data_IF_612725653443
#
_entry.id   IF_612725653443
#
_cell.length_a   1.000
_cell.length_b   1.000
_cell.length_c   1.000
_cell.angle_alpha   90.00
_cell.angle_beta   90.00
_cell.angle_gamma   90.00
#
_symmetry.space_group_name_H-M   'P 1'
#
loop_
_entity.id
_entity.type
_entity.pdbx_description
1 polymer ?
#
# COMPACT_ATOMS: atom_id res chain seq x y z
N UNK A 1 -40.25 34.14 -7.45
CA UNK A 1 -40.11 35.19 -7.09
C UNK A 1 -39.80 35.51 -5.30
N UNK A 2 -38.57 35.10 -4.33
CA UNK A 2 -38.08 35.08 -3.46
C UNK A 2 -36.78 35.51 -3.46
N UNK A 3 -36.48 36.46 -2.30
CA UNK A 3 -35.51 37.42 -3.06
C UNK A 3 -33.84 36.53 -2.14
N UNK A 4 -32.71 37.54 -2.78
CA UNK A 4 -31.05 36.34 -2.52
C UNK A 4 -30.92 37.38 -1.02
N UNK A 5 -30.55 36.71 -0.09
CA UNK A 5 -29.87 37.14 1.20
C UNK A 5 -28.71 37.14 1.05
N UNK A 6 -28.20 38.48 0.66
CA UNK A 6 -26.49 39.04 0.57
C UNK A 6 -26.08 38.26 2.06
N UNK A 7 -25.48 37.87 2.61
CA UNK A 7 -24.78 37.20 3.86
C UNK A 7 -23.26 38.33 3.43
N UNK A 8 -23.52 39.50 4.09
CA UNK A 8 -22.12 40.16 4.33
C UNK A 8 -21.48 40.12 5.08
N UNK A 9 -20.17 39.50 5.45
CA UNK A 9 -19.12 39.19 6.91
C UNK A 9 -19.09 40.56 7.63
N UNK A 10 -19.95 40.85 8.56
CA UNK A 10 -19.36 41.71 9.11
C UNK A 10 -17.77 41.39 9.92
N UNK A 11 -16.66 42.40 9.59
CA UNK A 11 -15.83 42.01 10.46
C UNK A 11 -15.52 41.89 12.20
N UNK A 12 -15.21 40.44 12.55
CA UNK A 12 -15.31 39.90 13.77
C UNK A 12 -14.14 40.68 14.43
N UNK A 13 -13.53 41.46 14.12
CA UNK A 13 -12.81 42.78 14.41
C UNK A 13 -12.84 44.32 14.87
N UNK A 14 -14.43 44.28 14.45
CA UNK A 14 -15.36 45.45 14.77
C UNK A 14 -16.00 45.15 16.38
N UNK A 15 -16.33 43.94 16.13
CA UNK A 15 -17.06 43.40 17.40
C UNK A 15 -16.40 43.30 18.69
N UNK A 16 -14.91 43.08 18.32
CA UNK A 16 -13.71 42.81 19.68
C UNK A 16 -13.64 44.40 19.82
N UNK A 17 -13.66 45.03 18.84
CA UNK A 17 -13.03 46.82 19.43
C UNK A 17 -14.40 47.20 20.44
N UNK A 18 -15.38 47.47 20.84
CA UNK A 18 -16.51 47.79 21.42
C UNK A 18 -16.03 47.24 22.68
N UNK A 19 -16.08 46.09 23.04
CA UNK A 19 -15.61 45.53 24.52
C UNK A 19 -14.00 45.60 24.76
N UNK A 20 -13.45 45.46 24.15
CA UNK A 20 -11.69 46.14 24.81
C UNK A 20 -11.99 47.55 25.42
N UNK A 21 -12.49 48.25 25.23
CA UNK A 21 -12.59 49.48 25.71
C UNK A 21 -13.13 49.73 26.88
N UNK A 22 -13.89 48.87 27.08
CA UNK A 22 -14.73 49.07 28.49
C UNK A 22 -14.12 47.85 29.55
N UNK A 23 -13.20 47.19 29.75
CA UNK A 23 -12.47 46.35 30.51
C UNK A 23 -11.84 47.87 31.73
N UNK A 24 -11.70 47.39 32.69
CA UNK A 24 -10.52 47.65 33.68
C UNK A 24 -9.34 47.57 33.26
N UNK A 25 -8.04 48.62 33.32
CA UNK A 25 -6.99 48.71 32.70
C UNK A 25 -5.92 47.45 33.11
N UNK A 26 -6.07 46.56 34.41
CA UNK A 26 -5.63 45.57 34.88
C UNK A 26 -6.02 44.65 33.83
N UNK A 27 -7.46 44.50 33.54
CA UNK A 27 -7.85 43.04 33.28
C UNK A 27 -7.44 43.58 31.42
N UNK A 28 -7.36 44.37 31.30
CA UNK A 28 -6.59 44.59 29.77
C UNK A 28 -5.17 43.90 29.50
N UNK A 29 -4.55 44.44 30.60
CA UNK A 29 -3.09 44.08 30.45
C UNK A 29 -2.87 42.48 30.49
N UNK A 30 -3.57 41.90 31.38
CA UNK A 30 -3.63 40.54 31.87
C UNK A 30 -3.97 39.52 30.31
N UNK A 31 -4.83 40.41 29.66
CA UNK A 31 -6.07 39.80 28.60
C UNK A 31 -4.84 39.53 27.13
N UNK A 32 -3.41 40.78 27.44
CA UNK A 32 -2.62 41.34 26.25
C UNK A 32 -1.60 40.52 26.41
N UNK A 33 -0.90 40.10 27.79
CA UNK A 33 -0.41 39.12 28.42
C UNK A 33 -0.82 37.47 27.85
N UNK A 34 -1.76 37.44 28.22
CA UNK A 34 -2.22 36.03 27.80
C UNK A 34 -1.95 35.63 26.27
N UNK A 35 -2.46 36.49 25.39
CA UNK A 35 -2.73 36.75 24.17
C UNK A 35 -0.74 36.83 23.35
N UNK A 36 -0.35 37.64 24.49
CA UNK A 36 1.29 37.39 23.84
C UNK A 36 2.00 36.27 24.33
N UNK A 37 1.63 35.42 25.23
CA UNK A 37 1.64 34.13 26.15
C UNK A 37 1.35 32.85 24.67
N UNK A 38 0.02 33.04 24.51
CA UNK A 38 -0.95 32.05 23.47
C UNK A 38 -0.09 32.38 22.33
N UNK A 39 0.48 33.74 21.53
CA UNK A 39 1.46 33.89 20.26
C UNK A 39 3.15 33.47 20.76
N UNK A 40 3.47 33.59 21.93
CA UNK A 40 4.63 32.98 22.14
C UNK A 40 4.86 31.58 21.81
N UNK A 41 3.73 30.26 22.60
CA UNK A 41 3.63 29.53 22.44
C UNK A 41 3.35 28.86 21.47
N UNK A 42 2.23 29.74 20.89
CA UNK A 42 2.41 28.85 19.43
C UNK A 42 3.51 29.44 18.32
N UNK A 43 4.18 30.45 18.50
CA UNK A 43 5.33 30.65 17.37
C UNK A 43 7.02 29.56 17.96
N UNK A 44 6.68 29.39 19.33
CA UNK A 44 7.80 28.76 20.00
C UNK A 44 7.90 27.27 19.60
N UNK A 45 6.14 26.77 19.82
CA UNK A 45 5.52 25.36 19.38
C UNK A 45 5.95 24.73 18.11
N UNK A 46 5.34 26.37 17.25
CA UNK A 46 5.91 25.71 15.52
C UNK A 46 6.83 25.50 15.32
N UNK A 47 7.75 26.42 16.10
CA UNK A 47 9.55 26.90 15.26
C UNK A 47 10.12 25.07 15.72
N UNK A 48 9.58 24.22 16.87
CA UNK A 48 10.16 22.86 17.29
C UNK A 48 9.73 21.89 16.44
N UNK A 49 8.42 22.35 15.56
CA UNK A 49 7.91 21.00 15.23
C UNK A 49 8.51 21.22 13.10
N UNK A 50 8.94 22.66 13.08
CA UNK A 50 9.43 23.02 11.59
C UNK A 50 11.07 22.79 11.51
N UNK A 51 11.97 22.72 12.26
CA UNK A 51 13.21 22.25 12.10
C UNK A 51 13.60 21.03 12.88
N UNK A 52 13.62 19.90 12.16
CA UNK A 52 14.00 19.08 12.56
C UNK A 52 15.53 19.15 12.01
N UNK A 53 16.44 18.98 12.90
CA UNK A 53 18.02 19.71 11.99
C UNK A 53 18.21 18.70 10.88
N UNK A 54 18.42 18.67 9.50
CA UNK A 54 19.06 17.86 8.75
C UNK A 54 19.94 16.73 9.30
N UNK A 55 20.92 17.43 9.37
CA UNK A 55 22.15 17.23 10.16
C UNK A 55 21.56 15.80 10.83
N UNK A 56 20.48 15.65 11.84
CA UNK A 56 19.99 14.78 12.60
C UNK A 56 19.45 13.58 11.96
N UNK A 57 18.49 14.06 10.86
CA UNK A 57 17.89 13.31 9.91
C UNK A 57 19.36 12.65 9.05
N UNK A 58 20.18 12.83 8.63
CA UNK A 58 20.94 12.40 7.51
C UNK A 58 21.85 11.40 8.72
N UNK A 59 21.91 12.24 9.84
CA UNK A 59 22.90 10.84 10.82
C UNK A 59 22.09 9.29 11.46
N UNK A 60 20.21 9.91 11.59
CA UNK A 60 19.66 8.66 11.50
C UNK A 60 19.52 7.97 10.40
N UNK A 61 19.67 8.07 9.29
CA UNK A 61 19.81 7.52 7.81
C UNK A 61 20.85 7.08 7.50
N UNK A 62 21.83 7.53 7.73
CA UNK A 62 23.28 6.89 7.98
C UNK A 62 23.19 5.92 8.88
N UNK A 63 22.77 6.01 9.89
CA UNK A 63 22.99 5.01 11.19
C UNK A 63 21.90 3.71 11.38
N UNK A 64 21.08 4.48 10.93
CA UNK A 64 19.63 3.24 10.03
C UNK A 64 19.95 2.15 9.06
N UNK A 65 20.84 2.53 8.20
CA UNK A 65 21.39 1.49 6.92
C UNK A 65 22.11 0.68 7.23
N UNK A 66 22.65 0.99 8.36
CA UNK A 66 23.83 -0.43 9.13
C UNK A 66 22.91 -0.90 10.78
N UNK A 67 22.19 -0.37 11.17
CA UNK A 67 21.52 -0.98 12.63
C UNK A 67 20.33 -2.01 12.52
N UNK A 68 19.45 -1.70 11.45
CA UNK A 68 18.16 -2.53 11.38
C UNK A 68 18.84 -4.00 11.66
N UNK A 69 20.19 -4.41 11.23
CA UNK A 69 20.69 -6.18 11.12
C UNK A 69 20.76 -6.44 12.10
N UNK A 70 21.42 -5.41 13.17
CA UNK A 70 22.58 -5.52 13.91
C UNK A 70 22.07 -6.21 15.55
N UNK A 71 21.11 -6.38 15.68
CA UNK A 71 20.16 -6.69 17.55
C UNK A 71 19.75 -8.18 17.47
N UNK A 72 20.24 -8.65 16.20
CA UNK A 72 19.87 -10.11 16.20
C UNK A 72 20.95 -10.94 16.69
N UNK A 73 20.91 -11.84 18.10
CA UNK A 73 22.12 -12.70 18.14
C UNK A 73 22.08 -14.00 17.56
N UNK A 74 21.88 -14.18 16.30
CA UNK A 74 21.56 -15.10 15.02
C UNK A 74 22.15 -14.43 13.87
N UNK A 75 22.47 -15.23 12.78
CA UNK A 75 22.75 -14.58 11.04
C UNK A 75 21.52 -14.23 10.91
N UNK A 76 21.66 -12.87 10.20
CA UNK A 76 20.78 -12.67 9.28
C UNK A 76 19.43 -13.38 8.79
N UNK A 77 18.44 -13.21 8.43
CA UNK A 77 17.90 -14.64 7.94
C UNK A 77 18.49 -14.63 6.34
N UNK A 78 17.97 -15.67 5.82
CA UNK A 78 18.69 -16.03 4.00
C UNK A 78 17.06 -15.38 3.63
N UNK A 79 17.48 -14.39 2.49
CA UNK A 79 16.33 -13.98 1.52
C UNK A 79 16.32 -14.19 0.12
N UNK A 80 15.49 -14.83 -0.53
CA UNK A 80 15.06 -14.91 -1.94
C UNK A 80 14.30 -14.03 -2.70
N UNK A 81 14.33 -12.62 -3.44
CA UNK A 81 13.76 -12.10 -4.27
C UNK A 81 13.53 -12.66 -5.33
N UNK A 82 12.21 -13.04 -5.18
CA UNK A 82 11.63 -13.56 -6.85
C UNK A 82 11.13 -12.42 -7.47
N UNK A 83 11.88 -12.35 -8.44
CA UNK A 83 11.48 -11.04 -9.88
C UNK A 83 10.80 -11.82 -10.65
N UNK A 84 9.55 -11.44 -10.77
CA UNK A 84 8.08 -11.68 -11.48
C UNK A 84 8.60 -11.07 -13.20
N UNK A 85 9.19 -11.12 -14.35
CA UNK A 85 9.30 -10.48 -15.39
C UNK A 85 9.19 -11.21 -16.78
N UNK A 86 9.51 -10.21 -17.66
CA UNK A 86 9.33 -10.86 -18.79
C UNK A 86 10.55 -10.10 -19.84
N UNK A 87 11.28 -10.85 -20.76
CA UNK A 87 12.46 -10.62 -21.38
C UNK A 87 12.42 -8.76 -22.04
N UNK A 88 11.69 -8.27 -21.46
CA UNK A 88 11.15 -6.79 -21.96
C UNK A 88 11.58 -5.78 -20.72
N UNK A 89 11.56 -6.74 -19.29
CA UNK A 89 11.35 -6.11 -18.26
C UNK A 89 12.69 -5.56 -17.79
N UNK A 90 13.23 -4.62 -17.33
CA UNK A 90 14.20 -4.11 -16.67
C UNK A 90 14.17 -4.11 -14.93
N UNK A 91 15.02 -5.21 -14.36
CA UNK A 91 15.00 -5.45 -12.80
C UNK A 91 16.19 -5.15 -12.01
N UNK A 92 17.15 -4.69 -13.11
CA UNK A 92 18.83 -4.19 -12.54
C UNK A 92 18.90 -3.22 -11.68
N UNK A 93 18.11 -2.48 -11.07
CA UNK A 93 17.75 -1.61 -10.02
C UNK A 93 17.66 -2.80 -8.73
N UNK A 94 17.63 -3.91 -8.77
CA UNK A 94 18.04 -4.43 -7.33
C UNK A 94 19.21 -4.53 -7.15
N UNK A 95 19.64 -3.99 -7.92
CA UNK A 95 21.77 -4.42 -6.94
C UNK A 95 22.14 -3.19 -6.38
N UNK A 96 20.65 -2.07 -6.36
CA UNK A 96 21.07 -1.11 -5.41
C UNK A 96 20.30 -1.33 -3.89
N UNK A 97 19.51 -2.94 -3.95
CA UNK A 97 19.11 -2.81 -2.54
C UNK A 97 20.19 -3.52 -1.36
N UNK A 98 19.67 -2.98 -0.48
CA UNK A 98 20.81 -3.22 1.19
C UNK A 98 20.17 -4.34 2.06
N UNK A 99 19.57 -4.84 1.62
CA UNK A 99 19.08 -6.23 2.07
C UNK A 99 20.05 -7.08 2.42
N UNK A 100 20.62 -7.18 3.39
CA UNK A 100 22.09 -8.31 3.85
C UNK A 100 21.51 -9.57 3.45
N UNK A 101 22.37 -10.79 2.70
CA UNK A 101 22.09 -11.72 2.85
C UNK A 101 20.67 -12.05 1.53
N UNK A 102 20.39 -10.86 0.76
CA UNK A 102 19.38 -11.02 -0.09
C UNK A 102 20.01 -11.76 -0.97
N UNK A 103 19.18 -12.88 -1.99
CA UNK A 103 19.69 -13.59 -3.40
C UNK A 103 18.29 -13.03 -4.69
N UNK A 104 18.64 -12.37 -5.53
CA UNK A 104 17.79 -11.82 -6.42
C UNK A 104 17.59 -13.24 -7.60
N UNK A 105 16.22 -13.80 -7.64
CA UNK A 105 16.18 -14.88 -8.44
C UNK A 105 14.85 -14.88 -9.13
N UNK A 106 15.51 -14.39 -10.62
CA UNK A 106 14.54 -13.88 -11.47
C UNK A 106 13.51 -14.69 -11.94
N UNK A 107 12.38 -14.93 -11.82
CA UNK A 107 11.75 -15.88 -13.08
C UNK A 107 11.23 -15.10 -13.91
N UNK A 108 11.52 -15.59 -15.63
CA UNK A 108 11.03 -14.95 -16.92
C UNK A 108 9.78 -15.80 -17.55
N UNK A 109 9.28 -14.90 -17.56
CA UNK A 109 7.57 -15.58 -18.58
C UNK A 109 7.74 -16.14 -19.70
N UNK A 110 8.80 -15.34 -20.41
CA UNK A 110 8.96 -15.80 -21.86
C UNK A 110 9.88 -16.23 -22.49
N UNK A 111 10.52 -16.54 -21.62
CA UNK A 111 12.04 -17.39 -21.96
C UNK A 111 12.42 -18.58 -21.59
N UNK A 112 11.44 -19.94 -21.98
CA UNK A 112 11.62 -21.14 -21.65
C UNK A 112 13.55 -21.78 -21.63
N UNK A 113 14.41 -21.11 -22.06
CA UNK A 113 16.14 -20.82 -21.76
C UNK A 113 16.80 -20.29 -20.44
N UNK A 114 16.00 -19.02 -19.88
CA UNK A 114 16.03 -18.90 -18.84
C UNK A 114 16.28 -19.94 -17.49
N UNK A 115 17.42 -19.35 -16.80
CA UNK A 115 17.61 -20.54 -15.86
C UNK A 115 16.40 -20.74 -15.06
N UNK A 116 15.79 -19.94 -14.38
CA UNK A 116 14.47 -19.91 -14.28
C UNK A 116 12.82 -19.24 -15.13
N UNK A 117 11.98 -20.25 -15.28
CA UNK A 117 10.98 -19.77 -16.17
C UNK A 117 9.71 -20.28 -15.50
N UNK A 118 8.68 -19.46 -15.96
CA UNK A 118 7.55 -20.03 -15.95
C UNK A 118 7.29 -21.34 -17.32
N UNK A 119 6.38 -22.19 -16.68
CA UNK A 119 6.20 -23.26 -17.89
C UNK A 119 5.51 -22.96 -19.44
N UNK A 120 4.54 -21.77 -19.27
CA UNK A 120 4.34 -20.98 -19.58
C UNK A 120 3.78 -19.21 -19.24
N UNK A 121 3.85 -18.38 -20.21
CA UNK A 121 3.59 -17.15 -19.56
C UNK A 121 2.15 -17.02 -20.15
N UNK A 122 1.32 -17.57 -18.98
CA UNK A 122 -0.08 -17.82 -18.34
C UNK A 122 -0.16 -17.52 -16.68
N UNK A 123 -1.63 -16.75 -16.91
CA UNK A 123 -1.63 -16.40 -15.22
C UNK A 123 -0.74 -15.03 -14.49
N UNK A 124 0.17 -14.19 -15.16
CA UNK A 124 1.28 -13.29 -15.02
C UNK A 124 1.99 -13.90 -14.04
N UNK A 125 1.77 -13.34 -13.07
CA UNK A 125 3.04 -13.24 -11.66
C UNK A 125 2.53 -14.64 -11.10
N UNK A 126 1.42 -15.10 -11.04
CA UNK A 126 0.75 -16.09 -10.02
C UNK A 126 1.73 -17.47 -10.26
N UNK A 127 1.66 -17.70 -11.63
CA UNK A 127 2.55 -18.67 -12.63
C UNK A 127 3.88 -19.11 -11.93
N UNK A 128 4.32 -17.62 -12.18
CA UNK A 128 5.83 -17.85 -11.58
C UNK A 128 6.14 -17.92 -10.20
N UNK A 129 4.88 -17.40 -9.24
CA UNK A 129 5.21 -17.88 -7.80
C UNK A 129 5.28 -19.23 -7.42
N UNK A 130 4.35 -19.86 -8.21
CA UNK A 130 3.50 -21.05 -8.09
C UNK A 130 4.41 -22.07 -8.43
N UNK A 131 5.52 -21.79 -9.61
CA UNK A 131 6.66 -22.22 -10.03
C UNK A 131 7.92 -22.41 -9.21
N UNK A 132 8.05 -21.28 -8.75
CA UNK A 132 9.36 -20.79 -7.33
C UNK A 132 9.31 -21.70 -6.09
N UNK A 133 7.47 -21.69 -5.93
CA UNK A 133 7.53 -22.69 -4.64
C UNK A 133 7.49 -24.37 -5.16
N UNK A 134 7.24 -24.34 -5.79
CA UNK A 134 7.56 -25.69 -6.58
C UNK A 134 8.99 -26.10 -6.92
N UNK A 135 9.61 -25.49 -7.32
CA UNK A 135 11.15 -25.71 -7.89
C UNK A 135 11.87 -25.62 -6.51
N UNK A 136 11.88 -24.49 -5.78
CA UNK A 136 12.83 -24.52 -4.66
C UNK A 136 12.21 -25.26 -2.98
N UNK A 137 11.00 -25.74 -3.49
CA UNK A 137 10.27 -26.32 -2.30
C UNK A 137 11.39 -26.87 -0.87
N UNK A 138 12.34 -27.67 -1.54
CA UNK A 138 13.46 -28.10 -0.89
C UNK A 138 14.66 -27.66 -0.19
N UNK A 139 14.75 -26.27 -1.19
CA UNK A 139 15.36 -25.51 -1.08
C UNK A 139 15.27 -23.74 -0.43
N UNK A 140 14.38 -23.78 -0.01
CA UNK A 140 13.70 -22.77 0.74
C UNK A 140 14.88 -21.85 1.33
N UNK A 141 14.50 -20.47 1.13
CA UNK A 141 15.39 -19.48 2.08
C UNK A 141 14.58 -19.25 3.51
N UNK A 142 14.93 -18.35 4.54
CA UNK A 142 14.31 -18.44 5.58
C UNK A 142 13.10 -17.64 5.35
N UNK A 143 13.32 -16.75 4.20
CA UNK A 143 12.25 -15.83 3.64
C UNK A 143 12.51 -15.43 2.02
N UNK A 144 11.23 -15.60 1.58
CA UNK A 144 10.81 -15.56 -0.26
C UNK A 144 10.26 -14.05 -0.25
N UNK A 145 10.48 -12.88 -0.70
CA UNK A 145 9.59 -11.68 -0.69
C UNK A 145 9.60 -12.15 -2.83
N UNK A 146 8.37 -11.72 -3.41
CA UNK A 146 8.22 -12.02 -4.29
C UNK A 146 7.30 -10.74 -4.85
N UNK A 147 7.92 -10.14 -5.92
CA UNK A 147 7.66 -8.53 -6.57
C UNK A 147 7.46 -8.72 -7.98
N UNK A 148 6.80 -7.81 -8.57
CA UNK A 148 7.04 -7.57 -9.85
C UNK A 148 8.42 -6.75 -10.37
N UNK A 149 8.70 -7.04 -11.99
CA UNK A 149 10.05 -6.42 -12.22
C UNK A 149 10.20 -4.33 -11.82
N UNK A 150 9.49 -3.99 -11.91
CA UNK A 150 9.13 -2.46 -11.88
C UNK A 150 9.44 -2.17 -10.81
N UNK A 151 10.33 -1.14 -10.85
CA UNK A 151 11.18 -0.46 -9.17
C UNK A 151 10.18 0.62 -9.19
N UNK A 152 9.42 1.58 -9.70
CA UNK A 152 8.52 2.58 -9.53
C UNK A 152 7.29 2.02 -10.34
N UNK A 153 6.26 1.64 -9.37
CA UNK A 153 4.77 1.52 -9.58
C UNK A 153 3.57 2.01 -8.84
N UNK A 154 2.51 2.31 -9.36
CA UNK A 154 1.56 2.20 -8.94
C UNK A 154 1.36 1.38 -7.29
N UNK A 155 1.61 0.51 -7.78
CA UNK A 155 1.39 -1.22 -6.97
C UNK A 155 2.16 -0.79 -5.54
N UNK A 156 3.15 0.48 -5.64
CA UNK A 156 3.46 0.66 -4.40
C UNK A 156 2.98 1.91 -3.53
N UNK A 157 2.79 2.24 -2.68
CA UNK A 157 2.22 3.29 -2.31
C UNK A 157 3.57 4.79 -2.09
N UNK A 158 2.34 5.41 -2.28
CA UNK A 158 3.09 6.88 -1.98
C UNK A 158 3.78 7.13 -0.56
N UNK A 159 3.26 6.61 0.02
CA UNK A 159 3.94 6.99 1.68
C UNK A 159 5.55 5.60 1.63
N UNK A 160 5.80 5.09 0.48
CA UNK A 160 6.42 4.40 0.49
C UNK A 160 7.18 4.51 -0.77
N UNK A 161 7.36 6.22 -1.12
CA UNK A 161 7.72 7.09 -2.47
C UNK A 161 7.54 6.01 -4.24
N UNK A 162 6.15 5.39 -3.63
CA UNK A 162 6.00 4.57 -4.96
C UNK A 162 7.15 3.40 -5.35
N UNK A 163 8.07 3.48 -4.93
CA UNK A 163 9.60 2.81 -4.61
C UNK A 163 9.76 0.98 -4.27
N UNK A 164 10.09 0.67 -4.86
CA UNK A 164 10.15 -0.77 -4.48
C UNK A 164 11.52 -0.89 -3.86
N UNK A 165 12.74 -0.50 -4.41
CA UNK A 165 13.94 -0.23 -3.47
C UNK A 165 13.92 0.87 -2.18
N UNK A 166 12.76 1.59 -1.88
CA UNK A 166 12.61 2.14 -0.56
C UNK A 166 11.91 0.99 -0.18
N UNK A 167 10.44 0.17 -0.24
CA UNK A 167 9.87 -0.48 0.59
C UNK A 167 10.69 -2.01 0.91
N UNK A 168 11.86 -2.38 0.27
CA UNK A 168 12.78 -3.48 0.47
C UNK A 168 13.40 -3.12 1.27
N UNK A 169 14.25 -2.16 1.24
CA UNK A 169 15.43 -1.79 2.30
C UNK A 169 14.55 -1.28 3.44
N UNK A 170 13.34 -0.86 3.84
CA UNK A 170 12.55 -0.79 5.03
C UNK A 170 11.75 -1.77 5.66
N UNK A 171 11.91 -3.11 4.75
CA UNK A 171 10.68 -4.11 5.47
C UNK A 171 11.07 -4.78 6.35
N UNK A 172 10.69 -4.86 7.40
CA UNK A 172 11.31 -5.52 9.06
C UNK A 172 11.24 -6.83 8.60
N UNK A 173 11.84 -7.59 8.69
CA UNK A 173 12.30 -8.82 8.24
C UNK A 173 12.01 -9.80 9.35
N UNK A 174 11.71 -9.30 10.69
CA UNK A 174 11.17 -9.69 11.71
C UNK A 174 9.75 -9.63 11.98
N UNK A 175 8.99 -9.03 11.06
CA UNK A 175 7.73 -8.70 11.26
C UNK A 175 6.78 -10.12 10.10
N UNK A 176 7.83 -9.88 9.20
CA UNK A 176 8.00 -11.25 8.18
C UNK A 176 7.59 -12.78 8.63
N UNK A 177 8.66 -12.85 9.70
CA UNK A 177 9.07 -14.13 9.97
C UNK A 177 7.99 -14.17 11.45
N UNK A 178 7.44 -12.99 11.94
CA UNK A 178 6.15 -13.24 13.25
C UNK A 178 5.11 -13.43 12.17
N UNK A 179 5.01 -12.82 11.22
CA UNK A 179 3.84 -13.24 10.58
C UNK A 179 3.20 -14.42 9.65
N UNK A 180 4.55 -14.83 9.25
CA UNK A 180 4.72 -15.47 8.43
C UNK A 180 4.29 -15.81 6.91
N UNK A 181 3.37 -14.48 6.57
CA UNK A 181 3.19 -14.15 5.12
C UNK A 181 2.67 -12.96 5.27
N UNK A 182 2.86 -12.11 4.20
CA UNK A 182 2.04 -10.51 4.41
C UNK A 182 2.16 -10.09 2.78
N UNK A 183 1.23 -9.17 2.56
CA UNK A 183 0.89 -8.35 1.30
C UNK A 183 2.48 -6.93 1.62
N UNK A 184 3.42 -6.94 0.84
CA UNK A 184 3.90 -5.48 1.06
C UNK A 184 3.47 -3.88 0.40
N UNK A 185 2.35 -4.66 0.07
CA UNK A 185 1.14 -3.11 0.46
C UNK A 185 0.23 -3.14 1.46
N UNK A 186 0.17 -1.99 2.07
CA UNK A 186 -0.58 -1.72 3.08
C UNK A 186 -1.89 -1.00 3.28
N UNK A 187 -2.03 -0.37 2.24
CA UNK A 187 -3.20 0.24 1.89
C UNK A 187 -4.27 -0.52 1.86
N UNK A 188 -5.65 0.21 2.35
CA UNK A 188 -7.08 -1.00 2.20
C UNK A 188 -7.77 -0.49 0.93
N UNK A 189 -7.19 0.84 -0.10
CA UNK A 189 -7.91 1.31 -1.11
C UNK A 189 -8.33 0.62 -2.22
N UNK A 190 -7.67 -0.73 -2.30
CA UNK A 190 -8.02 -1.62 -3.23
C UNK A 190 -7.81 -2.89 -2.29
N UNK A 191 -8.96 -4.35 -2.44
CA UNK A 191 -8.60 -5.71 -1.86
C UNK A 191 -9.41 -5.51 -0.23
N UNK A 192 -9.22 -4.46 0.60
CA UNK A 192 -10.14 -4.72 1.54
C UNK A 192 -11.24 -4.23 2.06
N UNK A 193 -11.38 -2.53 2.35
CA UNK A 193 -12.23 -2.17 2.19
C UNK A 193 -13.67 -1.75 1.14
N UNK A 194 -12.61 -1.49 0.29
CA UNK A 194 -13.32 -1.34 -1.42
C UNK A 194 -12.86 -2.21 -2.23
N UNK A 195 -13.15 -2.73 -3.16
CA UNK A 195 -13.51 -4.05 -4.19
C UNK A 195 -12.89 -5.36 -3.51
N UNK A 196 -13.64 -5.65 -2.45
CA UNK A 196 -13.45 -7.18 -1.69
C UNK A 196 -14.20 -7.97 -2.47
N UNK A 197 -13.96 -8.72 -2.45
CA UNK A 197 -14.49 -10.53 -3.40
C UNK A 197 -15.40 -10.53 -2.80
N UNK A 198 -16.53 -10.74 -3.16
CA UNK A 198 -17.95 -11.45 -2.57
C UNK A 198 -17.88 -12.65 -3.54
N UNK A 199 -17.75 -13.56 -3.24
CA UNK A 199 -17.58 -15.07 -3.83
C UNK A 199 -19.33 -15.76 -4.21
N UNK A 200 -19.93 -15.27 -3.66
CA UNK A 200 -21.42 -14.99 -3.90
C UNK A 200 -22.18 -14.63 -5.20
N UNK A 201 -21.46 -13.45 -5.47
CA UNK A 201 -21.69 -12.46 -6.76
C UNK A 201 -21.56 -12.99 -7.69
N UNK A 202 -21.66 -14.04 -8.34
CA UNK A 202 -21.35 -14.62 -9.51
C UNK A 202 -21.76 -13.86 -11.19
N UNK A 203 -22.86 -13.46 -10.75
CA UNK A 203 -23.36 -13.23 -11.88
C UNK A 203 -23.06 -11.30 -11.82
N UNK A 204 -22.47 -10.74 -10.84
CA UNK A 204 -22.62 -9.02 -11.25
C UNK A 204 -21.39 -8.54 -12.01
N UNK A 205 -21.69 -8.00 -12.89
CA UNK A 205 -20.21 -7.51 -13.74
C UNK A 205 -20.19 -6.02 -12.37
N UNK A 206 -18.99 -6.11 -11.79
CA UNK A 206 -17.99 -5.31 -10.79
C UNK A 206 -17.57 -4.75 -12.05
N UNK A 207 -17.44 -3.22 -11.57
CA UNK A 207 -17.01 -2.54 -12.62
C UNK A 207 -15.16 -2.09 -12.36
N UNK A 208 -14.97 -2.47 -11.60
CA UNK A 208 -13.59 -2.73 -10.95
C UNK A 208 -12.88 -3.67 -10.75
N UNK A 209 -13.70 -5.03 -10.37
CA UNK A 209 -12.73 -6.09 -10.39
C UNK A 209 -13.48 -7.32 -11.38
N UNK A 210 -12.86 -7.47 -12.56
CA UNK A 210 -13.22 -8.31 -13.39
C UNK A 210 -13.40 -9.98 -13.36
N UNK A 211 -12.49 -9.79 -12.27
CA UNK A 211 -12.32 -11.45 -11.82
C UNK A 211 -13.50 -11.84 -10.89
N UNK A 212 -14.36 -10.85 -10.43
CA UNK A 212 -15.44 -10.92 -9.42
C UNK A 212 -16.38 -12.33 -9.69
N UNK A 213 -16.66 -12.61 -11.10
CA UNK A 213 -17.80 -13.56 -11.46
C UNK A 213 -16.77 -14.80 -11.10
N UNK A 214 -15.86 -14.80 -11.02
CA UNK A 214 -14.77 -15.97 -11.38
C UNK A 214 -14.64 -16.68 -10.06
N UNK A 215 -14.40 -15.88 -9.36
CA UNK A 215 -13.36 -15.97 -7.94
C UNK A 215 -14.42 -17.06 -6.87
N UNK A 216 -15.69 -17.83 -7.12
CA UNK A 216 -15.95 -18.86 -6.61
C UNK A 216 -15.54 -20.01 -7.33
N UNK A 217 -15.62 -20.32 -8.56
CA UNK A 217 -14.96 -21.20 -8.85
C UNK A 217 -13.54 -21.69 -9.14
N UNK A 218 -12.98 -20.34 -9.72
CA UNK A 218 -11.16 -20.00 -8.97
C UNK A 218 -11.27 -21.06 -7.81
N UNK A 219 -11.70 -20.17 -6.29
CA UNK A 219 -11.09 -20.66 -5.73
C UNK A 219 -11.35 -22.23 -5.27
N UNK A 220 -12.71 -22.72 -5.31
CA UNK A 220 -13.43 -24.19 -5.39
C UNK A 220 -11.82 -25.06 -5.97
N UNK A 221 -11.52 -24.55 -7.66
CA UNK A 221 -10.86 -25.31 -8.45
C UNK A 221 -9.50 -25.38 -7.47
N UNK A 222 -9.04 -24.57 -6.64
CA UNK A 222 -7.35 -24.48 -6.63
C UNK A 222 -7.38 -25.14 -4.88
N UNK A 223 -8.40 -24.86 -3.97
CA UNK A 223 -8.86 -25.15 -2.69
C UNK A 223 -9.42 -26.53 -2.91
N UNK A 224 -10.33 -27.28 -3.93
CA UNK A 224 -11.02 -28.33 -3.79
C UNK A 224 -11.69 -28.10 -2.42
N UNK A 225 -12.34 -27.12 -2.14
CA UNK A 225 -13.40 -27.42 -1.23
C UNK A 225 -14.74 -26.56 -1.93
N UNK A 226 -16.04 -27.15 -1.03
CA UNK A 226 -16.81 -26.84 -1.15
C UNK A 226 -17.69 -25.65 -0.76
N UNK A 227 -17.01 -25.42 0.43
CA UNK A 227 -17.56 -24.23 1.49
C UNK A 227 -16.18 -23.09 1.29
N UNK A 228 -17.06 -22.01 0.42
CA UNK A 228 -15.73 -21.20 -0.61
C UNK A 228 -16.21 -19.72 0.84
N UNK A 229 -15.50 -19.25 0.98
CA UNK A 229 -15.09 -17.93 2.12
C UNK A 229 -16.51 -16.83 1.28
N UNK A 230 -17.61 -16.20 1.69
CA UNK A 230 -17.92 -15.83 1.20
C UNK A 230 -17.52 -14.10 0.67
N UNK A 231 -16.12 -14.06 1.29
CA UNK A 231 -15.67 -12.49 1.64
C UNK A 231 -14.21 -13.19 1.59
N UNK A 232 -13.76 -12.51 0.22
CA UNK A 232 -11.99 -12.37 0.36
C UNK A 232 -11.63 -11.04 0.81
N UNK A 233 -11.17 -10.88 1.23
CA UNK A 233 -9.90 -9.34 1.40
C UNK A 233 -8.74 -9.32 2.02
N UNK A 234 -7.92 -9.01 1.09
CA UNK A 234 -6.20 -8.47 1.47
C UNK A 234 -6.14 -7.51 0.44
N UNK A 235 -5.10 -6.59 1.24
CA UNK A 235 -4.36 -5.25 0.08
C UNK A 235 -3.84 -6.07 -0.82
N UNK A 236 -3.69 -5.21 -2.35
CA UNK A 236 -4.06 -5.94 -3.53
C UNK A 236 -2.22 -6.00 -3.72
N UNK A 237 -2.54 -6.84 -5.30
CA UNK A 237 -1.33 -6.62 -6.03
C UNK A 237 -0.16 -7.66 -5.94
N UNK A 238 -0.06 -8.56 -5.48
CA UNK A 238 0.52 -9.76 -5.81
C UNK A 238 2.00 -9.63 -5.27
N UNK A 239 2.28 -8.42 -4.52
CA UNK A 239 3.61 -8.14 -4.00
C UNK A 239 3.79 -8.89 -2.56
N UNK A 240 4.47 -9.94 -2.31
CA UNK A 240 4.46 -10.46 -0.99
C UNK A 240 5.84 -10.88 0.06
N UNK A 241 5.58 -11.18 1.23
CA UNK A 241 7.15 -11.92 1.68
C UNK A 241 5.93 -12.90 2.73
N UNK A 242 7.11 -14.09 2.60
CA UNK A 242 6.10 -15.13 2.99
C UNK A 242 7.64 -16.13 3.54
N UNK A 243 7.57 -16.92 4.55
CA UNK A 243 8.50 -17.83 5.70
C UNK A 243 8.47 -18.55 5.07
N UNK A 244 9.46 -19.36 4.89
CA UNK A 244 9.61 -21.17 4.54
C UNK A 244 8.53 -21.72 5.09
N UNK A 245 8.05 -22.04 6.44
CA UNK A 245 7.61 -22.43 6.98
C UNK A 245 6.18 -22.64 6.25
N UNK A 246 5.69 -21.29 6.61
CA UNK A 246 4.31 -21.14 5.43
C UNK A 246 4.73 -22.02 4.01
N UNK A 247 5.73 -21.57 3.52
CA UNK A 247 5.59 -21.93 2.01
C UNK A 247 5.64 -23.70 2.36
N UNK A 248 5.80 -24.49 3.30
CA UNK A 248 6.27 -25.61 3.51
C UNK A 248 4.75 -26.69 4.14
N UNK A 249 4.38 -25.56 4.73
CA UNK A 249 2.98 -26.09 5.17
C UNK A 249 1.73 -26.50 4.15
N UNK A 250 2.41 -25.69 3.05
CA UNK A 250 1.66 -26.68 1.51
C UNK A 250 2.18 -27.36 0.58
N UNK A 251 1.93 -28.08 1.06
CA UNK A 251 2.06 -29.70 0.26
C UNK A 251 2.54 -29.02 -1.22
N UNK A 252 3.84 -29.82 -1.79
CA UNK A 252 4.32 -29.37 -2.98
C UNK A 252 3.45 -29.61 -3.88
N UNK A 253 2.88 -30.59 -3.72
CA UNK A 253 1.55 -31.10 -5.11
C UNK A 253 0.69 -30.12 -5.09
N UNK A 254 -0.05 -29.50 -4.03
CA UNK A 254 -0.83 -28.38 -4.32
C UNK A 254 -0.18 -26.95 -5.20
N UNK A 255 0.83 -26.96 -5.33
CA UNK A 255 1.62 -25.94 -6.06
C UNK A 255 1.91 -26.05 -7.36
N UNK A 256 2.07 -27.73 -7.66
CA UNK A 256 2.10 -28.16 -8.95
C UNK A 256 0.60 -28.02 -9.35
N UNK A 257 -0.44 -28.67 -8.57
CA UNK A 257 -2.12 -28.19 -8.99
C UNK A 257 -2.42 -27.00 -9.20
N UNK A 258 -2.27 -26.06 -8.49
CA UNK A 258 -2.33 -24.92 -8.60
C UNK A 258 -1.23 -24.17 -10.13
N UNK A 259 -0.06 -24.59 -10.36
CA UNK A 259 0.48 -24.28 -11.42
C UNK A 259 -0.74 -25.30 -13.00
N UNK A 260 -0.90 -26.02 -13.00
CA UNK A 260 -1.45 -27.05 -13.88
C UNK A 260 -3.45 -26.44 -13.93
N UNK A 261 -3.64 -25.67 -12.90
CA UNK A 261 -4.54 -25.11 -13.24
C UNK A 261 -4.55 -23.70 -14.29
N UNK A 262 -3.74 -22.98 -13.83
CA UNK A 262 -3.43 -21.78 -14.47
C UNK A 262 -3.49 -22.30 -15.70
N UNK A 263 -2.23 -23.14 -16.27
CA UNK A 263 -2.02 -23.82 -17.94
C UNK A 263 -3.71 -24.31 -18.39
N UNK A 264 -4.38 -24.95 -17.47
CA UNK A 264 -5.60 -25.32 -17.76
C UNK A 264 -6.94 -24.62 -18.38
N UNK A 265 -6.89 -23.55 -17.25
CA UNK A 265 -8.15 -23.26 -17.33
C UNK A 265 -8.20 -22.20 -18.54
N UNK A 266 -10.03 -22.32 -18.60
CA UNK A 266 -10.19 -21.78 -19.99
C UNK A 266 -10.55 -19.59 -19.74
N UNK A 267 -9.94 -19.23 -18.29
CA UNK A 267 -10.00 -17.89 -17.59
C UNK A 267 -9.02 -17.05 -18.67
N UNK A 268 -8.90 -15.87 -18.99
CA UNK A 268 -8.12 -15.20 -19.99
C UNK A 268 -6.93 -14.88 -18.96
N UNK A 269 -5.85 -14.79 -19.21
CA UNK A 269 -4.80 -14.83 -18.43
C UNK A 269 -4.19 -13.42 -17.40
N UNK A 270 -4.63 -12.06 -17.67
CA UNK A 270 -5.58 -11.37 -16.77
C UNK A 270 -6.48 -11.09 -15.59
N UNK A 271 -7.41 -12.09 -16.17
CA UNK A 271 -8.04 -12.95 -14.88
C UNK A 271 -7.96 -14.03 -13.88
N UNK A 272 -7.52 -15.26 -14.77
CA UNK A 272 -6.30 -15.91 -14.41
C UNK A 272 -5.44 -15.48 -12.97
N UNK A 273 -4.50 -14.60 -12.98
CA UNK A 273 -3.86 -14.29 -12.53
C UNK A 273 -4.18 -12.96 -10.96
N UNK A 274 -5.18 -12.28 -11.44
CA UNK A 274 -6.06 -11.73 -10.87
C UNK A 274 -6.56 -12.47 -9.73
N UNK A 275 -7.37 -13.77 -9.72
CA UNK A 275 -8.19 -14.49 -8.97
C UNK A 275 -6.84 -14.95 -7.93
N UNK A 276 -5.77 -15.11 -7.76
CA UNK A 276 -4.58 -15.70 -7.21
C UNK A 276 -4.19 -13.94 -6.05
N UNK A 277 -4.20 -12.78 -6.76
CA UNK A 277 -4.43 -11.40 -5.98
C UNK A 277 -4.97 -11.63 -4.67
N UNK A 278 -6.55 -12.51 -4.49
CA UNK A 278 -7.51 -12.54 -3.66
C UNK A 278 -7.33 -13.67 -2.42
N UNK A 279 -6.36 -14.55 -3.41
CA UNK A 279 -5.96 -16.25 -2.23
C UNK A 279 -4.60 -16.36 -1.83
N UNK A 280 -3.57 -15.48 -2.10
CA UNK A 280 -2.40 -15.43 -0.87
C UNK A 280 -2.79 -15.57 0.04
N UNK A 281 -3.39 -14.92 1.09
CA UNK A 281 -3.39 -15.08 2.43
C UNK A 281 -4.37 -16.05 2.04
N UNK A 282 -5.52 -17.04 2.25
CA UNK A 282 -5.66 -18.10 2.39
C UNK A 282 -4.97 -19.56 1.89
N UNK A 283 -4.07 -18.90 1.13
CA UNK A 283 -2.66 -20.59 0.87
C UNK A 283 -2.09 -20.57 1.79
N UNK A 284 -1.59 -19.39 2.65
CA UNK A 284 -0.45 -19.02 3.81
C UNK A 284 -0.81 -18.65 4.91
N UNK A 285 -1.84 -18.31 5.15
CA UNK A 285 -2.31 -18.04 6.42
C UNK A 285 -4.25 -19.10 6.84
N UNK A 286 -4.64 -19.34 5.73
CA UNK A 286 -5.82 -19.87 6.16
C UNK A 286 -6.83 -19.18 6.65
N UNK A 287 -6.29 -17.77 6.45
CA UNK A 287 -7.62 -16.56 6.60
C UNK A 287 -8.10 -16.25 4.92
N UNK A 288 -9.38 -15.87 5.18
CA UNK A 288 -10.48 -14.90 3.86
C UNK A 288 -10.06 -14.10 4.10
N UNK A 289 -9.94 -13.10 5.27
CA UNK A 289 -9.76 -11.79 5.43
C UNK A 289 -8.44 -11.67 5.81
N UNK A 290 -7.92 -10.54 5.38
CA UNK A 290 -6.20 -10.44 5.90
C UNK A 290 -5.99 -9.02 5.82
N UNK A 291 -6.41 -7.85 6.48
CA UNK A 291 -6.03 -6.65 6.55
C UNK A 291 -6.06 -5.60 7.77
N UNK A 292 -4.78 -5.75 7.83
CA UNK A 292 -4.59 -5.13 8.59
C UNK A 292 -4.24 -3.57 8.85
N UNK A 293 -4.51 -3.18 10.17
CA UNK A 293 -4.64 -1.16 10.54
C UNK A 293 -3.32 -0.85 10.09
N UNK A 294 -3.57 0.08 9.04
CA UNK A 294 -2.51 0.59 7.94
C UNK A 294 -2.05 1.08 8.85
N UNK A 295 -1.97 1.98 9.57
CA UNK A 295 -1.14 2.73 10.42
C UNK A 295 -0.59 2.31 11.50
N UNK A 296 -0.47 0.88 12.13
CA UNK A 296 -0.01 0.13 12.57
C UNK A 296 1.12 -1.27 11.61
N UNK A 297 0.56 -1.20 10.42
CA UNK A 297 1.31 -1.80 9.26
C UNK A 297 2.54 -0.57 8.95
N UNK A 298 2.19 0.20 8.77
CA UNK A 298 3.14 1.35 8.41
C UNK A 298 4.67 1.77 9.31
N UNK A 299 3.84 1.32 10.45
CA UNK A 299 4.87 1.29 11.83
C UNK A 299 5.38 0.12 11.72
N UNK A 300 4.61 -0.59 11.56
CA UNK A 300 5.44 -1.97 12.15
C UNK A 300 6.14 -3.09 10.92
N UNK A 301 6.36 -2.51 9.52
CA UNK A 301 6.61 -3.35 8.85
C UNK A 301 7.49 -2.32 8.22
N UNK A 302 7.51 -1.07 7.91
CA UNK A 302 8.19 -0.14 7.47
C UNK A 302 8.83 0.72 8.42
N UNK A 303 8.39 0.63 9.72
CA UNK A 303 9.08 2.02 10.76
C UNK A 303 8.35 3.25 10.32
N UNK A 304 7.27 3.48 10.05
CA UNK A 304 6.50 4.84 9.33
C UNK A 304 5.53 4.88 10.84
N UNK A 305 5.97 5.41 11.87
CA UNK A 305 4.95 5.68 12.54
C UNK A 305 4.16 6.84 12.78
N UNK A 306 2.86 7.00 12.84
CA UNK A 306 2.84 8.32 12.66
C UNK A 306 2.19 8.83 14.29
N UNK A 307 1.81 7.31 15.01
CA UNK A 307 1.55 7.97 16.81
C UNK A 307 -0.34 7.69 17.04
N UNK A 308 -0.62 7.09 16.14
CA UNK A 308 -1.80 6.92 16.07
C UNK A 308 -2.70 6.82 14.82
N UNK A 309 -3.98 6.23 15.43
CA UNK A 309 -4.96 6.40 13.71
C UNK A 309 -5.48 8.11 13.81
N UNK A 310 -5.41 8.71 14.48
CA UNK A 310 -6.11 10.03 13.81
C UNK A 310 -4.54 10.70 12.94
N UNK A 311 -3.96 11.00 13.87
CA UNK A 311 -2.44 11.35 12.57
C UNK A 311 -2.11 11.00 11.47
N UNK A 312 -2.57 9.53 11.42
CA UNK A 312 -2.42 8.91 9.76
C UNK A 312 -3.58 9.24 9.53
N UNK A 313 -5.04 9.30 9.94
CA UNK A 313 -5.95 10.10 9.17
C UNK A 313 -5.73 11.28 8.66
N UNK A 314 -4.83 12.04 9.54
CA UNK A 314 -4.80 13.48 8.81
C UNK A 314 -3.81 13.16 7.75
N UNK A 315 -2.90 12.18 7.52
CA UNK A 315 -1.92 12.36 6.68
C UNK A 315 -2.72 12.13 5.26
N UNK A 316 -3.65 11.12 5.40
CA UNK A 316 -4.72 10.67 3.93
C UNK A 316 -5.44 11.68 4.05
N UNK A 317 -6.47 12.62 4.83
CA UNK A 317 -6.78 13.31 4.02
C UNK A 317 -5.85 14.69 3.42
N UNK A 318 -5.13 14.56 3.78
CA UNK A 318 -4.14 15.92 3.42
C UNK A 318 -3.57 15.70 1.83
N UNK A 319 -3.33 13.74 1.88
CA UNK A 319 -3.09 13.30 0.88
C UNK A 319 -4.24 13.12 -0.37
N UNK A 320 -5.65 13.16 0.16
CA UNK A 320 -6.66 12.98 -0.44
C UNK A 320 -6.77 14.63 -1.47
N UNK A 321 -6.78 15.52 -0.51
CA UNK A 321 -6.60 16.88 -1.00
C UNK A 321 -5.65 17.06 -2.00
N UNK A 322 -4.39 16.70 -1.90
CA UNK A 322 -3.56 16.95 -3.10
C UNK A 322 -3.82 16.38 -4.41
N UNK A 323 -4.50 15.82 -4.00
CA UNK A 323 -5.16 14.67 -5.16
C UNK A 323 -5.70 15.46 -6.04
N UNK A 324 -7.00 15.78 -5.26
CA UNK A 324 -7.92 16.96 -5.99
C UNK A 324 -7.49 17.88 -6.26
N UNK A 325 -6.37 18.73 -6.04
CA UNK A 325 -5.82 20.13 -5.99
C UNK A 325 -5.12 19.63 -7.57
N UNK A 326 -4.72 18.83 -7.64
CA UNK A 326 -4.00 18.19 -8.96
C UNK A 326 -4.91 17.85 -10.11
N UNK A 327 -5.39 17.68 -9.49
CA UNK A 327 -7.03 17.09 -10.99
C UNK A 327 -7.32 18.24 -11.33
N UNK A 328 -7.80 19.31 -10.33
CA UNK A 328 -8.42 21.00 -10.58
C UNK A 328 -7.25 21.66 -11.31
N UNK A 329 -5.98 21.27 -10.99
CA UNK A 329 -4.71 21.98 -11.82
C UNK A 329 -4.77 21.71 -13.39
N UNK A 330 -4.88 19.97 -13.69
CA UNK A 330 -4.87 19.62 -14.53
C UNK A 330 -5.63 20.13 -16.02
N UNK A 331 -7.17 20.49 -15.12
CA UNK A 331 -8.40 20.55 -15.64
C UNK A 331 -8.17 22.11 -15.94
N UNK A 332 -7.10 22.97 -15.30
CA UNK A 332 -7.21 24.26 -15.95
C UNK A 332 -6.07 24.38 -16.39
N UNK A 333 -4.93 23.71 -16.74
CA UNK A 333 -4.02 23.87 -17.68
C UNK A 333 -4.45 22.66 -19.10
N UNK A 334 -5.66 22.56 -19.17
CA UNK A 334 -6.28 21.92 -20.05
C UNK A 334 -5.74 20.57 -20.47
N UNK A 335 -4.87 19.71 -19.90
CA UNK A 335 -4.12 18.34 -19.76
C UNK A 335 -5.22 17.29 -19.87
N UNK A 336 -5.98 17.42 -19.64
CA UNK A 336 -7.31 16.16 -19.55
C UNK A 336 -6.48 14.90 -20.40
N UNK A 337 -6.67 14.22 -19.56
CA UNK A 337 -5.54 12.99 -20.34
C UNK A 337 -7.00 12.12 -20.11
N UNK A 338 -7.68 11.67 -21.36
CA UNK A 338 -7.55 10.68 -21.85
C UNK A 338 -7.13 10.37 -23.75
N UNK A 339 -5.82 9.20 -23.65
CA UNK A 339 -5.29 9.36 -24.52
C UNK A 339 -5.77 9.31 -25.81
N UNK A 340 -6.77 9.85 -26.18
CA UNK A 340 -7.53 10.18 -27.22
C UNK A 340 -6.80 11.09 -28.10
N UNK A 341 -5.86 11.35 -29.21
CA UNK A 341 -5.54 12.37 -29.90
C UNK A 341 -6.84 13.34 -30.02
N UNK A 342 -7.09 14.75 -29.47
CA UNK A 342 -8.02 15.60 -30.07
C UNK A 342 -8.85 15.56 -31.56
N UNK A 343 -9.74 14.88 -32.10
CA UNK A 343 -10.34 15.10 -33.07
C UNK A 343 -10.15 16.69 -33.40
N UNK A 344 -9.48 16.95 -34.47
CA UNK A 344 -9.56 18.58 -34.93
C UNK A 344 -10.77 19.21 -34.90
N UNK A 345 -11.27 19.60 -33.83
CA UNK A 345 -12.53 20.71 -33.56
C UNK A 345 -11.81 21.82 -33.92
N UNK A 346 -11.73 22.54 -35.60
CA UNK A 346 -11.45 23.90 -35.06
C UNK A 346 -12.38 24.59 -34.93
N UNK A 347 -12.48 25.50 -33.55
CA UNK A 347 -12.91 26.46 -32.95
C UNK A 347 -12.23 26.92 -31.56
N UNK A 348 -11.18 27.28 -31.76
CA UNK A 348 -10.42 27.79 -30.31
C UNK A 348 -11.32 28.94 -30.32
N UNK A 349 -12.13 29.14 -29.53
CA UNK A 349 -12.98 30.62 -28.70
C UNK A 349 -11.82 31.11 -28.60
N UNK A 350 -11.41 32.48 -29.00
CA UNK A 350 -10.25 32.70 -28.35
C UNK A 350 -10.92 33.49 -26.77
N UNK A 351 -10.36 33.21 -25.91
CA UNK A 351 -10.79 33.15 -24.33
C UNK A 351 -10.42 34.97 -24.70
N UNK A 352 -11.53 35.48 -23.58
CA UNK A 352 -11.03 37.12 -23.54
C UNK A 352 -10.02 37.41 -22.57
N UNK A 353 -9.31 38.25 -22.64
CA UNK A 353 -8.79 39.14 -21.74
C UNK A 353 -9.07 38.74 -20.20
N UNK A 354 -9.89 38.79 -19.75
CA UNK A 354 -10.63 38.69 -18.45
C UNK A 354 -10.44 37.02 -18.35
N UNK A 355 -11.27 36.61 -19.19
CA UNK A 355 -11.02 34.88 -18.65
C UNK A 355 -10.00 34.62 -18.27
N UNK A 356 -8.79 34.74 -19.81
CA UNK A 356 -7.30 34.11 -19.12
C UNK A 356 -7.01 35.19 -18.32
N UNK A 357 -6.99 36.19 -17.61
CA UNK A 357 -6.58 36.75 -16.66
C UNK A 357 -6.99 36.13 -14.89
N UNK A 358 -8.42 35.65 -15.01
CA UNK A 358 -8.89 34.50 -13.93
C UNK A 358 -8.62 33.34 -14.01
N UNK A 359 -7.97 32.86 -15.35
CA UNK A 359 -7.85 31.30 -15.62
C UNK A 359 -6.25 31.07 -14.83
N UNK A 360 -5.14 32.63 -15.47
CA UNK A 360 -3.99 32.33 -14.60
C UNK A 360 -4.14 32.62 -12.87
N UNK A 361 -4.98 33.12 -12.33
CA UNK A 361 -5.39 33.52 -10.60
C UNK A 361 -5.35 32.42 -10.21
N UNK A 362 -6.67 31.75 -10.75
CA UNK A 362 -6.70 29.87 -10.55
C UNK A 362 -5.83 29.55 -10.44
N UNK A 363 -4.86 29.42 -11.66
CA UNK A 363 -3.66 28.06 -11.46
C UNK A 363 -2.35 28.64 -10.48
N UNK A 364 -2.29 29.94 -10.30
CA UNK A 364 -1.38 30.62 -9.18
C UNK A 364 -1.93 29.78 -7.95
N UNK A 365 -3.25 30.26 -7.81
CA UNK A 365 -3.80 29.80 -6.51
C UNK A 365 -3.45 28.54 -6.19
N UNK A 366 -4.01 27.66 -7.24
CA UNK A 366 -4.14 26.14 -6.66
C UNK A 366 -2.63 25.52 -7.21
N UNK A 367 -1.63 26.04 -7.88
CA UNK A 367 -0.01 25.75 -7.59
C UNK A 367 0.49 26.03 -6.14
N UNK A 368 0.10 27.65 -5.21
CA UNK A 368 0.66 27.61 -3.96
C UNK A 368 0.01 26.66 -3.05
N UNK A 369 -1.62 26.23 -3.19
CA UNK A 369 -2.08 25.54 -2.22
C UNK A 369 -1.84 23.85 -2.18
N UNK A 370 -1.23 23.54 -3.55
CA UNK A 370 -0.58 22.35 -4.00
C UNK A 370 0.99 22.37 -3.48
N UNK A 371 1.46 23.22 -3.00
CA UNK A 371 2.92 23.46 -2.34
C UNK A 371 2.66 23.65 -1.05
N UNK A 372 2.00 24.01 -1.01
CA UNK A 372 1.61 23.87 0.88
C UNK A 372 1.31 23.02 1.36
N UNK A 373 0.26 22.23 0.86
CA UNK A 373 -0.23 20.67 1.15
C UNK A 373 0.78 19.95 1.09
N UNK A 374 1.58 20.03 -0.32
CA UNK A 374 2.46 18.52 -0.30
C UNK A 374 3.62 18.76 0.67
N UNK A 375 4.15 20.01 1.23
CA UNK A 375 5.27 20.17 2.45
C UNK A 375 4.21 19.59 3.81
N UNK A 376 3.10 19.92 4.38
CA UNK A 376 2.78 19.73 5.45
C UNK A 376 2.56 18.06 5.21
N UNK A 377 2.07 17.33 4.08
CA UNK A 377 2.25 15.73 4.05
C UNK A 377 3.78 15.29 4.05
N UNK A 378 4.63 16.00 3.34
CA UNK A 378 6.10 15.80 3.29
C UNK A 378 6.64 15.42 4.89
N UNK A 379 6.34 17.28 5.45
CA UNK A 379 6.84 17.00 7.21
C UNK A 379 5.78 15.96 7.69
N UNK A 380 4.74 15.82 7.96
CA UNK A 380 4.27 14.66 8.56
C UNK A 380 5.07 13.02 9.07
N UNK A 381 4.95 12.58 7.33
CA UNK A 381 5.69 11.67 6.54
C UNK A 381 7.42 11.59 7.72
N UNK A 382 7.84 12.85 7.41
CA UNK A 382 9.47 12.90 8.28
C UNK A 382 9.13 12.16 9.34
N UNK A 383 8.45 13.42 10.07
CA UNK A 383 8.04 13.18 11.59
C UNK A 383 7.79 11.79 11.84
N UNK A 384 6.57 10.71 11.12
CA UNK A 384 6.20 9.39 11.23
C UNK A 384 7.93 8.55 10.77
N UNK A 385 8.81 8.70 10.01
CA UNK A 385 9.73 7.80 10.16
C UNK A 385 10.76 8.38 11.04
N UNK A 386 11.27 9.84 11.58
CA UNK A 386 11.48 9.77 12.96
C UNK A 386 11.59 9.01 13.81
N UNK A 387 10.00 8.90 14.35
CA UNK A 387 9.05 8.51 15.32
C UNK A 387 9.53 6.76 15.50
N UNK A 388 9.41 6.43 13.99
CA UNK A 388 9.40 4.81 13.75
C UNK A 388 11.18 4.13 13.80
N UNK A 389 11.83 5.37 14.01
CA UNK A 389 13.34 4.33 14.61
C UNK A 389 13.39 4.36 15.75
N UNK A 390 12.47 4.44 16.39
CA UNK A 390 12.56 4.54 17.83
C UNK A 390 11.62 3.48 18.13
N UNK A 391 12.16 1.82 18.53
CA UNK A 391 11.58 0.51 18.90
C UNK A 391 10.47 1.16 20.29
N UNK A 392 10.32 1.42 20.80
CA UNK A 392 9.55 1.93 21.85
C UNK A 392 7.92 2.73 21.32
N UNK A 393 8.36 3.58 20.49
CA UNK A 393 7.31 3.95 19.21
C UNK A 393 6.51 2.52 18.79
N UNK A 394 7.50 2.24 18.07
CA UNK A 394 6.50 0.77 17.39
C UNK A 394 5.77 0.17 18.83
N UNK A 395 6.79 -0.08 19.32
CA UNK A 395 5.64 -0.83 20.57
C UNK A 395 4.51 -0.35 20.82
N UNK A 396 4.90 1.01 20.74
CA UNK A 396 3.40 1.66 22.19
C UNK A 396 1.91 2.24 20.61
N UNK A 397 2.24 1.79 19.23
CA UNK A 397 1.63 2.06 18.84
C UNK A 397 0.68 0.58 18.27
N UNK A 398 1.01 -0.05 19.16
CA UNK A 398 0.42 -1.56 19.32
C UNK A 398 1.12 -3.04 18.67
N UNK A 399 1.17 -3.98 19.76
CA UNK A 399 1.79 -4.71 19.17
C UNK A 399 0.89 -5.98 17.60
N UNK A 400 -0.46 -5.97 17.85
CA UNK A 400 -1.04 -6.14 16.91
C UNK A 400 -1.66 -5.38 15.83
N UNK A 401 -1.59 -6.66 14.28
CA UNK A 401 -2.17 -5.51 13.54
C UNK A 401 -3.51 -4.85 12.95
N UNK A 402 -4.04 -6.30 13.65
CA UNK A 402 -5.75 -5.79 13.77
C UNK A 402 -6.22 -5.10 14.83
N UNK A 403 -5.64 -4.96 15.68
CA UNK A 403 -6.39 -3.54 16.88
C UNK A 403 -6.12 -4.42 18.13
N UNK A 404 -7.10 -4.44 19.28
CA UNK A 404 -6.26 -4.57 20.14
C UNK A 404 -7.10 -5.98 20.75
N UNK A 405 -8.20 -6.54 19.91
CA UNK A 405 -8.71 -7.59 19.76
C UNK A 405 -7.19 -8.76 19.58
N UNK A 406 -6.96 -10.05 20.34
CA UNK A 406 -5.93 -10.77 20.38
C UNK A 406 -5.82 -11.37 18.34
N UNK A 407 -5.20 -11.24 18.31
CA UNK A 407 -4.37 -12.28 16.97
C UNK A 407 -5.49 -13.36 16.51
N UNK A 408 -6.75 -13.67 16.38
CA UNK A 408 -6.96 -14.93 15.98
C UNK A 408 -5.99 -15.90 15.70
N UNK A 409 -6.25 -16.88 16.70
CA UNK A 409 -4.90 -17.80 16.62
C UNK A 409 -4.59 -18.00 15.25
N UNK A 410 -3.74 -18.44 14.38
CA UNK A 410 -3.52 -18.58 13.06
C UNK A 410 -3.83 -19.91 12.94
N UNK A 411 -5.22 -20.65 12.87
CA UNK A 411 -5.89 -22.04 12.83
C UNK A 411 -5.50 -22.35 11.91
N UNK A 412 -3.89 -23.02 12.15
CA UNK A 412 -3.64 -23.62 10.62
C UNK A 412 -4.18 -24.84 10.25
N UNK A 413 -4.97 -24.73 8.85
CA UNK A 413 -6.04 -25.67 8.32
C UNK A 413 -5.13 -26.42 7.55
N UNK A 414 -4.90 -27.54 8.08
CA UNK A 414 -4.35 -28.62 7.59
C UNK A 414 -5.27 -28.46 6.18
N UNK A 415 -4.53 -28.45 5.19
CA UNK A 415 -5.00 -28.97 4.12
C UNK A 415 -5.34 -30.32 3.80
N UNK A 416 -6.47 -30.79 3.72
CA UNK A 416 -6.81 -32.26 4.25
C UNK A 416 -5.61 -32.96 3.16
N UNK A 417 -5.15 -33.86 2.96
CA UNK A 417 -4.10 -34.49 1.86
C UNK A 417 -5.19 -35.22 0.98
N UNK A 418 -5.66 -34.43 0.16
CA UNK A 418 -6.94 -35.40 -1.14
C UNK A 418 -5.58 -35.24 -2.21
N UNK A 419 -5.33 -36.27 -1.97
CA UNK A 419 -4.75 -37.35 -3.17
C UNK A 419 -5.72 -36.80 -4.21
N UNK A 420 -5.38 -36.00 -5.29
CA UNK A 420 -6.06 -35.93 -6.09
C UNK A 420 -5.36 -36.83 -7.26
N UNK A 421 -5.88 -37.84 -7.53
CA UNK A 421 -5.47 -39.07 -8.42
C UNK A 421 -5.58 -38.48 -10.17
N UNK A 422 -4.70 -38.38 -10.53
CA UNK A 422 -4.45 -37.70 -12.31
C UNK A 422 -5.27 -38.43 -13.16
N UNK A 423 -6.31 -39.23 -12.55
CA UNK A 423 -7.59 -40.09 -13.28
C UNK A 423 -8.90 -39.32 -12.75
N UNK A 424 -9.71 -38.67 -13.78
CA UNK A 424 -11.02 -37.70 -13.83
C UNK A 424 -11.76 -38.76 -13.25
N UNK A 425 -12.33 -39.40 -11.88
CA UNK A 425 -12.75 -40.10 -11.44
C UNK A 425 -13.39 -40.10 -9.93
N UNK A 426 -14.26 -38.65 -9.28
CA UNK A 426 -15.02 -38.45 -8.26
C UNK A 426 -15.31 -40.12 -8.03
N UNK A 427 -14.23 -40.61 -6.65
CA UNK A 427 -15.55 -41.32 -5.99
C UNK A 427 -15.53 -40.98 -4.62
N UNK A 428 -17.16 -40.76 -4.53
CA UNK A 428 -17.72 -40.40 -3.11
C UNK A 428 -17.99 -41.63 -2.66
N UNK A 429 -16.90 -41.80 -1.28
CA UNK A 429 -17.50 -42.85 -0.41
C UNK A 429 -18.03 -42.59 0.61
N UNK A 430 -19.10 -43.49 1.37
CA UNK A 430 -19.58 -42.76 2.23
C UNK A 430 -19.79 -42.28 3.18
#
# INVERSE_FOLDING_TARGET
MAPHDDFKTAPVALWLRGRFTNLPRASRMVLLLACAAVILVCMYGTREITEVPQELMEQHLVKEQGGLYRVLKGSAPSVNLVVAATTKEDYSWTKDLKVPGMVVVPYIADDLNATHHAQQNKGHEAMMYHQYFYDFYDDLPDISILIHSQQLSWHVEQLLDQSMIFSLNHLDLREVQRRQFLNLRVTWGIGCSTNTINTTRVNEESGGTPEQKEMQEAFRANFNLYDVPEILATPCCSQIAVTREAIRRVPRKQYEHHINWLLTTGLEDSISGRTWEHMWQYLFLGKAIDCPLEHRAYCRLYHICFGGREEYDEWIELNQGRQKLEEELRKVKGEDGDGKEPEKVEEQKKLTETEEKTKQKSREWLESELKSVSEAIRVRREVAVVRGAVEANRVAEGESLYGDEAEPGVEVKIFPQTVLSARGRSTAVP
#
